data_IF_964257926841
#
_entry.id   IF_964257926841
#
_cell.length_a   1.000
_cell.length_b   1.000
_cell.length_c   1.000
_cell.angle_alpha   90.00
_cell.angle_beta   90.00
_cell.angle_gamma   90.00
#
_symmetry.space_group_name_H-M   'P 1'
#
loop_
_entity.id
_entity.type
_entity.pdbx_description
1 polymer ?
#
# COMPACT_ATOMS: atom_id res chain seq x y z
N UNK A 1 -12.83 -3.21 42.97
CA UNK A 1 -12.31 -2.74 41.95
C UNK A 1 -12.18 -4.08 40.53
N UNK A 2 -13.20 -3.47 39.74
CA UNK A 2 -13.73 -4.31 38.94
C UNK A 2 -12.87 -5.22 38.04
N UNK A 3 -13.44 -5.87 37.77
CA UNK A 3 -11.95 -6.84 36.67
C UNK A 3 -12.52 -6.69 35.47
N UNK A 4 -11.33 -6.14 34.71
CA UNK A 4 -10.79 -5.74 33.13
C UNK A 4 -11.09 -6.90 31.80
N UNK A 5 -12.08 -7.82 32.18
CA UNK A 5 -11.96 -9.35 31.44
C UNK A 5 -13.30 -9.11 30.66
N UNK A 6 -14.11 -8.35 30.70
CA UNK A 6 -15.49 -8.25 29.83
C UNK A 6 -15.53 -6.99 28.72
N UNK A 7 -14.31 -7.13 27.84
CA UNK A 7 -14.35 -5.81 26.83
C UNK A 7 -15.09 -7.48 25.18
N UNK A 8 -16.17 -7.41 25.49
CA UNK A 8 -16.81 -7.99 24.17
C UNK A 8 -16.26 -7.68 22.88
N UNK A 9 -15.34 -8.23 21.91
CA UNK A 9 -15.10 -7.73 20.86
C UNK A 9 -16.13 -6.83 19.47
N UNK A 10 -15.92 -5.81 19.33
CA UNK A 10 -17.11 -4.80 18.96
C UNK A 10 -16.54 -5.41 18.09
N UNK A 11 -18.11 -5.64 17.30
CA UNK A 11 -18.51 -6.21 15.61
C UNK A 11 -18.17 -4.94 14.86
N UNK A 12 -17.28 -4.60 14.27
CA UNK A 12 -17.24 -3.37 13.58
C UNK A 12 -17.35 -4.06 11.96
N UNK A 13 -18.65 -3.41 11.38
CA UNK A 13 -19.51 -3.59 10.60
C UNK A 13 -18.51 -3.14 9.19
N UNK A 14 -17.82 -4.15 8.32
CA UNK A 14 -17.26 -3.93 7.07
C UNK A 14 -15.76 -3.37 7.60
N UNK A 15 -15.33 -3.35 8.95
CA UNK A 15 -13.71 -3.60 9.36
C UNK A 15 -13.61 -1.96 9.37
N UNK A 16 -14.32 -1.06 9.88
CA UNK A 16 -14.39 0.34 10.16
C UNK A 16 -13.65 0.08 11.35
N UNK A 17 -12.21 1.03 11.31
CA UNK A 17 -11.59 0.99 12.75
C UNK A 17 -10.39 0.18 12.71
N UNK A 18 -10.91 -1.32 12.60
CA UNK A 18 -10.11 -2.16 12.63
C UNK A 18 -8.78 -2.39 11.66
N UNK A 19 -7.32 -2.86 12.75
CA UNK A 19 -6.69 -2.98 11.44
C UNK A 19 -6.09 -4.42 11.49
N UNK A 20 -6.31 -4.87 9.82
CA UNK A 20 -6.59 -6.12 9.24
C UNK A 20 -5.58 -6.31 8.92
N UNK A 21 -4.41 -5.62 8.89
CA UNK A 21 -3.23 -6.23 7.79
C UNK A 21 -1.95 -5.44 8.19
N UNK A 22 -0.64 -5.56 8.42
CA UNK A 22 0.54 -4.72 8.03
C UNK A 22 0.83 -4.99 6.88
N UNK A 23 1.56 -3.33 5.79
CA UNK A 23 1.95 -3.73 4.25
C UNK A 23 3.14 -2.34 4.20
N UNK A 24 3.60 -2.74 3.52
CA UNK A 24 4.78 -1.79 2.92
C UNK A 24 4.37 -1.21 1.30
N UNK A 25 3.26 -1.91 0.99
CA UNK A 25 2.81 -1.60 -0.54
C UNK A 25 2.54 -0.05 -1.06
N UNK A 26 1.60 0.49 0.34
CA UNK A 26 1.62 1.70 -0.14
C UNK A 26 0.78 2.28 1.36
N UNK A 27 0.25 3.95 0.51
CA UNK A 27 -0.13 4.83 2.18
C UNK A 27 -1.10 5.84 1.53
N UNK A 28 -1.66 5.98 2.48
CA UNK A 28 -3.61 7.03 1.48
C UNK A 28 -3.42 7.89 2.72
N UNK A 29 -3.08 8.94 2.20
CA UNK A 29 -3.69 9.80 3.45
C UNK A 29 -5.27 10.61 2.48
N UNK A 30 -6.36 10.59 3.05
CA UNK A 30 -7.42 11.26 2.33
C UNK A 30 -7.56 12.26 2.72
N UNK A 31 -6.85 13.13 3.86
CA UNK A 31 -6.91 14.66 4.39
C UNK A 31 -6.43 15.42 3.19
N UNK A 32 -4.96 15.34 3.19
CA UNK A 32 -3.72 15.61 2.40
C UNK A 32 -4.01 14.85 0.64
N UNK A 33 -4.70 14.53 0.35
CA UNK A 33 -4.97 14.04 -1.03
C UNK A 33 -3.68 13.12 -1.65
N UNK A 34 -3.33 12.81 -0.86
CA UNK A 34 -2.12 12.06 -0.51
C UNK A 34 -2.22 10.74 -1.12
N UNK A 35 -1.25 10.01 -2.13
CA UNK A 35 -1.31 8.33 -2.56
C UNK A 35 0.25 8.48 -2.61
N UNK A 36 0.62 7.30 -1.91
CA UNK A 36 2.01 6.73 -1.68
C UNK A 36 1.84 5.25 -2.35
N UNK A 37 2.53 4.92 -3.39
CA UNK A 37 3.49 3.63 -3.80
C UNK A 37 4.75 3.23 -3.27
N UNK A 38 4.72 2.17 -2.20
CA UNK A 38 6.30 1.70 -2.14
C UNK A 38 7.02 2.84 -1.51
N UNK A 39 7.26 3.78 -0.87
CA UNK A 39 7.96 4.91 -1.01
C UNK A 39 7.64 6.07 -1.83
N UNK A 40 7.62 6.26 -2.98
CA UNK A 40 7.04 6.91 -4.16
C UNK A 40 5.83 7.81 -4.12
N UNK A 41 5.56 9.37 -4.02
CA UNK A 41 4.33 9.67 -4.40
C UNK A 41 3.63 9.44 -5.73
N UNK A 42 2.74 9.20 -5.42
CA UNK A 42 2.52 8.80 -7.00
C UNK A 42 2.69 10.22 -8.14
N UNK A 43 2.48 11.25 -7.51
CA UNK A 43 2.69 12.36 -9.08
C UNK A 43 3.89 11.85 -9.32
N UNK A 44 5.01 11.93 -8.69
CA UNK A 44 6.29 11.34 -9.44
C UNK A 44 6.33 10.32 -10.20
N UNK A 45 5.31 9.41 -9.46
CA UNK A 45 5.38 8.17 -10.51
C UNK A 45 4.47 8.37 -12.34
N UNK A 46 3.23 9.49 -11.60
CA UNK A 46 2.57 9.25 -12.93
C UNK A 46 3.85 10.09 -13.64
N UNK A 47 4.36 10.92 -13.75
CA UNK A 47 5.09 11.61 -14.54
C UNK A 47 6.90 10.92 -14.64
N UNK A 48 7.16 10.13 -14.16
CA UNK A 48 8.39 9.69 -14.25
C UNK A 48 8.73 7.99 -14.65
N UNK A 49 7.59 7.33 -15.01
CA UNK A 49 7.11 6.15 -15.22
C UNK A 49 6.09 5.89 -16.28
N UNK A 50 5.66 4.18 -16.62
CA UNK A 50 4.57 3.58 -17.24
C UNK A 50 4.15 2.63 -16.40
N UNK A 51 3.12 2.23 -16.50
CA UNK A 51 1.89 1.74 -15.81
C UNK A 51 2.86 -0.34 -15.35
N UNK A 52 3.56 -0.61 -16.32
CA UNK A 52 4.65 -1.89 -16.32
C UNK A 52 5.73 -1.96 -15.21
N UNK A 53 6.02 -0.61 -15.28
CA UNK A 53 7.09 -0.36 -14.39
C UNK A 53 6.58 -0.24 -13.32
N UNK A 54 5.41 0.49 -12.36
CA UNK A 54 4.97 0.77 -11.17
C UNK A 54 4.34 -0.68 -11.33
N UNK A 55 3.49 -1.55 -11.61
CA UNK A 55 3.38 -3.15 -11.57
C UNK A 55 4.68 -3.85 -11.18
N UNK A 56 5.55 -3.49 -11.76
CA UNK A 56 7.09 -4.18 -11.21
C UNK A 56 7.16 -3.85 -9.83
N UNK A 57 7.05 -2.91 -9.47
CA UNK A 57 7.42 -1.79 -8.50
C UNK A 57 6.30 -2.20 -6.80
N UNK A 58 4.88 -2.74 -7.29
CA UNK A 58 4.01 -3.19 -6.18
C UNK A 58 4.96 -4.71 -6.08
N UNK A 59 4.77 -5.36 -6.98
CA UNK A 59 4.95 -6.87 -6.98
C UNK A 59 6.52 -7.16 -5.93
N UNK A 60 7.38 -6.29 -6.70
CA UNK A 60 8.98 -6.92 -6.19
C UNK A 60 9.57 -5.48 -5.64
N UNK A 61 8.43 -4.91 -5.04
CA UNK A 61 8.72 -3.68 -4.02
C UNK A 61 10.30 -2.34 -4.91
N UNK A 62 10.65 -2.73 -5.88
CA UNK A 62 11.34 -1.86 -5.93
C UNK A 62 11.02 -1.74 -7.93
N UNK A 63 11.69 -0.85 -8.18
CA UNK A 63 11.63 -0.48 -9.54
C UNK A 63 12.14 -1.30 -10.44
N UNK A 64 12.35 -1.84 -11.71
CA UNK A 64 12.91 -2.23 -12.46
C UNK A 64 14.60 -1.69 -13.08
N UNK A 65 15.31 -2.88 -13.20
CA UNK A 65 16.39 -2.39 -14.07
C UNK A 65 16.10 -2.69 -15.69
N UNK A 66 16.63 -2.19 -16.56
CA UNK A 66 16.15 -2.50 -18.01
C UNK A 66 15.94 -3.83 -18.29
N UNK A 67 16.87 -4.40 -17.99
CA UNK A 67 17.19 -6.19 -17.89
C UNK A 67 16.08 -6.67 -17.44
N UNK A 68 15.56 -6.39 -16.44
CA UNK A 68 14.46 -7.13 -15.05
C UNK A 68 13.33 -6.48 -16.09
N UNK A 69 12.95 -5.30 -16.67
CA UNK A 69 12.19 -5.31 -17.32
C UNK A 69 11.79 -5.91 -18.78
N UNK A 70 12.86 -5.85 -19.51
CA UNK A 70 12.60 -6.78 -20.65
C UNK A 70 12.28 -7.79 -20.49
N UNK A 71 12.74 -8.60 -19.30
CA UNK A 71 12.41 -10.14 -18.99
C UNK A 71 10.84 -10.16 -18.09
N UNK A 72 10.46 -9.39 -17.80
CA UNK A 72 8.80 -8.88 -17.24
C UNK A 72 7.98 -8.68 -18.12
N UNK A 73 8.28 -8.42 -19.06
CA UNK A 73 7.03 -7.77 -20.47
C UNK A 73 7.37 -8.60 -21.61
N UNK A 74 8.18 -9.87 -21.27
CA UNK A 74 7.96 -10.87 -22.35
C UNK A 74 7.01 -11.98 -22.13
#
# INVERSE_FOLDING_TARGET
>A
MENSKDQKPVFARGLEGVIAAETEIGFVDGQEGRLVYRGYDINVLCENSNYEEVSYLLIYGKLPTRDQMTEYIN
#
